data_IF_474986253765
#
_entry.id   IF_474986253765
#
_cell.length_a   1.000
_cell.length_b   1.000
_cell.length_c   1.000
_cell.angle_alpha   90.00
_cell.angle_beta   90.00
_cell.angle_gamma   90.00
#
_symmetry.space_group_name_H-M   'P 1'
#
loop_
_entity.id
_entity.type
_entity.pdbx_description
1 polymer ?
#
# COMPACT_ATOMS: atom_id res chain seq x y z
N UNK A 1 11.99 -6.35 20.95
CA UNK A 1 11.68 -5.08 20.25
C UNK A 1 10.52 -5.47 19.22
N UNK A 2 9.56 -5.15 19.22
CA UNK A 2 8.71 -5.31 18.18
C UNK A 2 9.19 -4.39 16.74
N UNK A 3 9.39 -4.86 15.49
CA UNK A 3 9.63 -4.24 14.84
C UNK A 3 7.97 -3.90 14.80
N UNK A 4 7.98 -1.92 14.86
CA UNK A 4 6.71 -1.45 14.41
C UNK A 4 5.91 -1.86 13.00
N UNK A 5 4.79 -2.34 13.04
CA UNK A 5 4.33 -2.60 11.96
C UNK A 5 4.22 -1.54 11.30
N UNK A 6 4.67 -1.50 9.67
CA UNK A 6 4.71 -0.41 8.35
C UNK A 6 3.63 0.47 8.86
N UNK A 7 2.55 -0.29 9.13
CA UNK A 7 1.54 0.05 9.56
C UNK A 7 1.34 1.27 10.99
N UNK A 8 1.73 1.12 11.52
CA UNK A 8 1.94 1.91 12.83
C UNK A 8 2.91 2.92 12.74
N UNK A 9 3.94 2.60 11.72
CA UNK A 9 4.93 3.78 11.10
C UNK A 9 4.17 5.11 10.41
N UNK A 10 3.46 4.50 9.14
CA UNK A 10 2.70 5.21 8.22
C UNK A 10 1.59 6.09 9.36
N UNK A 11 0.49 5.40 10.18
CA UNK A 11 -0.34 6.21 10.91
C UNK A 11 0.34 7.42 11.03
N UNK A 12 1.37 7.33 11.60
CA UNK A 12 2.05 8.77 12.40
C UNK A 12 2.77 9.93 11.52
N UNK A 13 2.38 9.54 9.98
CA UNK A 13 3.04 10.27 8.60
C UNK A 13 2.42 10.23 7.91
N UNK A 14 1.04 10.86 7.59
CA UNK A 14 0.19 10.78 6.11
C UNK A 14 0.86 11.27 5.09
N UNK A 15 1.84 12.22 4.96
CA UNK A 15 2.01 12.74 3.83
C UNK A 15 2.71 11.25 3.12
N UNK A 16 3.78 10.72 3.56
CA UNK A 16 4.39 9.43 3.28
C UNK A 16 3.51 8.47 2.62
N UNK A 17 2.30 8.21 3.21
CA UNK A 17 1.63 7.36 2.76
C UNK A 17 0.76 7.71 1.47
N UNK A 18 0.72 8.73 0.67
CA UNK A 18 0.43 9.20 -0.95
C UNK A 18 1.18 8.55 -1.89
N UNK A 19 2.83 8.78 -0.91
CA UNK A 19 3.92 8.08 -1.87
C UNK A 19 4.41 6.95 -2.34
N UNK A 20 3.71 6.25 -1.28
CA UNK A 20 3.88 5.04 -0.94
C UNK A 20 3.14 4.35 -2.01
N UNK A 21 1.20 4.77 -1.84
CA UNK A 21 0.80 4.23 -2.16
C UNK A 21 1.04 4.10 -3.49
N UNK A 22 1.58 5.37 -4.58
CA UNK A 22 2.20 5.49 -5.44
C UNK A 22 3.19 4.63 -6.23
N UNK A 23 4.17 4.66 -5.16
CA UNK A 23 5.20 3.52 -5.25
C UNK A 23 4.66 2.05 -5.82
N UNK A 24 3.57 1.67 -4.99
CA UNK A 24 3.04 0.22 -4.84
C UNK A 24 2.15 -0.18 -6.21
N UNK A 25 1.44 1.43 -6.35
CA UNK A 25 0.45 1.17 -7.66
C UNK A 25 1.17 0.99 -9.26
N UNK A 26 2.51 1.54 -9.43
CA UNK A 26 3.59 1.61 -10.23
C UNK A 26 4.18 0.12 -10.14
N UNK A 27 4.60 -0.33 -9.11
CA UNK A 27 5.01 -2.11 -8.72
C UNK A 27 4.52 -3.24 -9.47
N UNK A 28 2.99 -2.62 -9.32
CA UNK A 28 1.50 -3.82 -9.55
C UNK A 28 1.28 -3.80 -11.00
N UNK A 29 1.48 -2.71 -11.67
CA UNK A 29 1.50 -2.49 -12.90
C UNK A 29 2.65 -2.76 -13.89
N UNK A 30 3.60 -3.23 -13.23
CA UNK A 30 4.58 -3.54 -13.83
C UNK A 30 4.73 -5.66 -13.71
N UNK A 31 4.16 -5.77 -12.34
CA UNK A 31 3.72 -6.99 -11.91
C UNK A 31 2.54 -7.66 -13.00
N UNK A 32 1.40 -6.68 -13.48
CA UNK A 32 0.39 -6.99 -14.52
C UNK A 32 0.85 -7.21 -15.55
N UNK A 33 2.33 -6.53 -15.98
CA UNK A 33 2.64 -6.54 -17.28
C UNK A 33 3.28 -7.69 -17.75
N UNK A 34 4.51 -8.53 -16.26
CA UNK A 34 4.60 -9.66 -16.42
C UNK A 34 3.84 -10.95 -16.02
N UNK A 35 2.85 -10.54 -15.63
CA UNK A 35 1.92 -11.41 -15.63
C UNK A 35 1.44 -11.63 -16.74
N UNK A 36 0.87 -10.69 -17.46
CA UNK A 36 0.04 -10.96 -18.99
C UNK A 36 1.35 -11.65 -19.95
N UNK A 37 2.66 -10.93 -20.01
CA UNK A 37 3.76 -11.96 -20.77
C UNK A 37 3.87 -13.28 -20.26
N UNK A 38 3.49 -13.88 -19.12
CA UNK A 38 3.54 -15.56 -18.77
C UNK A 38 5.10 -15.91 -18.11
N UNK A 39 5.72 -14.22 -17.34
CA UNK A 39 6.98 -14.45 -17.45
C UNK A 39 6.89 -14.35 -15.80
N UNK A 40 5.86 -14.08 -14.97
CA UNK A 40 5.60 -13.71 -13.65
C UNK A 40 5.84 -14.99 -12.46
N UNK A 41 6.69 -15.37 -11.97
CA UNK A 41 6.64 -17.01 -11.20
C UNK A 41 6.18 -16.90 -9.94
N UNK A 42 6.09 -15.40 -9.44
CA UNK A 42 5.01 -15.30 -8.13
C UNK A 42 4.04 -14.34 -8.09
N UNK A 43 2.88 -14.99 -8.73
CA UNK A 43 1.59 -14.34 -8.90
C UNK A 43 1.08 -14.25 -7.35
N UNK A 44 1.63 -14.93 -6.54
CA UNK A 44 0.48 -14.09 -4.76
C UNK A 44 1.49 -12.54 -4.79
N UNK A 45 2.68 -12.01 -5.42
CA UNK A 45 2.91 -10.75 -4.99
C UNK A 45 1.83 -10.14 -5.52
N UNK A 46 1.09 -10.54 -6.69
CA UNK A 46 -0.15 -9.11 -7.13
C UNK A 46 -1.03 -9.07 -6.02
N UNK A 47 -1.49 -10.17 -5.17
CA UNK A 47 -2.49 -10.25 -4.07
C UNK A 47 -1.70 -9.29 -2.75
N UNK A 48 -0.65 -9.58 -2.60
CA UNK A 48 0.27 -9.30 -1.31
C UNK A 48 -0.16 -7.45 -1.81
N UNK A 49 0.87 -6.96 -2.78
CA UNK A 49 0.55 -5.57 -3.17
C UNK A 49 -0.70 -4.87 -3.30
N UNK A 50 -1.75 -5.59 -3.56
CA UNK A 50 -3.50 -5.35 -3.60
C UNK A 50 -3.76 -5.22 -2.35
N UNK A 51 -3.52 -5.96 -1.42
CA UNK A 51 -3.53 -6.03 0.37
C UNK A 51 -2.89 -4.93 0.86
N UNK A 52 -1.61 -4.31 0.70
CA UNK A 52 -0.72 -3.38 1.03
C UNK A 52 -1.27 -2.24 0.43
N UNK A 53 -1.88 -2.27 -0.44
CA UNK A 53 -2.46 -0.70 -0.90
C UNK A 53 -3.94 -0.18 -0.35
N UNK A 54 -4.61 -1.04 -0.37
CA UNK A 54 -6.13 -1.21 0.58
C UNK A 54 -5.34 -1.07 2.07
N UNK A 55 -4.22 -1.40 2.56
CA UNK A 55 -4.79 -0.62 3.66
C UNK A 55 -3.96 0.59 4.03
N UNK A 56 -3.13 0.94 3.43
CA UNK A 56 -2.73 2.46 3.03
C UNK A 56 -4.34 3.24 2.85
N UNK A 57 -5.02 3.12 2.10
CA UNK A 57 -6.03 3.63 1.87
C UNK A 57 -7.08 3.86 2.75
N UNK A 58 -7.29 2.46 3.71
CA UNK A 58 -7.94 2.76 5.09
C UNK A 58 -6.71 3.23 6.23
N UNK A 59 -6.45 3.34 5.96
CA UNK A 59 -5.61 4.71 7.05
C UNK A 59 -5.38 5.84 6.43
N UNK A 60 -5.22 6.47 5.09
CA UNK A 60 -5.64 7.60 4.88
C UNK A 60 -6.96 8.23 5.00
N UNK A 61 -7.88 7.26 5.10
CA UNK A 61 -9.58 7.39 5.42
C UNK A 61 -9.84 7.54 6.79
N UNK A 62 -8.70 6.50 7.87
CA UNK A 62 -9.21 7.34 9.24
C UNK A 62 -8.40 8.48 9.39
N UNK A 63 -7.69 8.66 8.73
CA UNK A 63 -6.56 9.96 9.14
C UNK A 63 -7.69 11.08 8.46
N UNK A 64 -8.37 10.72 7.93
CA UNK A 64 -9.25 12.13 6.93
C UNK A 64 -10.51 12.44 7.85
N UNK A 65 -10.89 11.10 8.48
CA UNK A 65 -12.40 11.05 9.36
C UNK A 65 -12.14 11.71 10.65
N UNK A 66 -10.34 11.46 11.58
CA UNK A 66 -10.22 12.55 12.46
C UNK A 66 -10.17 13.34 12.51
N UNK A 67 -9.62 14.20 11.17
CA UNK A 67 -9.70 15.43 10.98
C UNK A 67 -10.92 16.27 11.01
N UNK A 68 -12.53 15.54 10.46
CA UNK A 68 -13.58 16.27 10.99
C UNK A 68 -14.03 16.50 11.84
N UNK A 69 -13.83 14.96 12.76
CA UNK A 69 -14.59 15.37 14.04
C UNK A 69 -14.37 16.73 15.03
N UNK A 70 -12.83 16.98 15.02
CA UNK A 70 -12.14 18.50 15.45
C UNK A 70 -13.05 19.64 14.24
#
# INVERSE_FOLDING_TARGET
MAKESLLSRLRNKPTEVSDEEGKLRKELMELRVQHSSGQLKETHKIREIRKSIAQLKTLSNEVKEEIKDD
#
